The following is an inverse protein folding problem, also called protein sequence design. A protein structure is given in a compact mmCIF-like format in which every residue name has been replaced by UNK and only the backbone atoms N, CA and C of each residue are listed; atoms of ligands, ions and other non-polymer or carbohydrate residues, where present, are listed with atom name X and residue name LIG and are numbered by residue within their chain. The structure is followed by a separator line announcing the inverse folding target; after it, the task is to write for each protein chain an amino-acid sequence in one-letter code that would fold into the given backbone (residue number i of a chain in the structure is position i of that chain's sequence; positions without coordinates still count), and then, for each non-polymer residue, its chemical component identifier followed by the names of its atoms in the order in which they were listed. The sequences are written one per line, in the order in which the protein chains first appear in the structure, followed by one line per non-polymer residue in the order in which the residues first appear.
data_IF_649962795415
#
_entry.id   IF_649962795415
#
_cell.length_a   1.000
_cell.length_b   1.000
_cell.length_c   1.000
_cell.angle_alpha   90.00
_cell.angle_beta   90.00
_cell.angle_gamma   90.00
#
_symmetry.space_group_name_H-M   'P 1'
#
loop_
_entity.id
_entity.type
_entity.pdbx_description
1 polymer ?
#
# COMPACT_ATOMS: atom_id res chain seq x y z
N UNK A 1 30.84 0.07 20.86
CA UNK A 1 30.17 -1.30 20.36
C UNK A 1 30.39 -0.46 18.89
N UNK A 2 31.69 -1.38 17.97
CA UNK A 2 32.07 -0.85 17.28
C UNK A 2 31.47 -1.35 15.84
N UNK A 3 31.79 -0.48 14.39
CA UNK A 3 30.57 -1.01 13.31
C UNK A 3 31.25 -2.30 13.00
N UNK A 4 30.56 -2.97 11.87
CA UNK A 4 30.74 -4.16 11.33
C UNK A 4 32.41 -4.31 10.70
N UNK A 5 33.19 -5.05 10.81
CA UNK A 5 34.77 -5.16 10.38
C UNK A 5 34.32 -5.12 8.75
N UNK A 6 35.03 -3.95 8.84
CA UNK A 6 35.74 -3.52 7.01
C UNK A 6 33.90 -2.47 6.58
N UNK A 7 33.87 -1.88 7.85
CA UNK A 7 32.97 -1.08 6.86
C UNK A 7 33.40 0.57 6.49
N UNK A 8 33.46 0.66 5.56
CA UNK A 8 35.01 1.70 4.80
C UNK A 8 33.83 2.87 4.43
N UNK A 9 34.51 3.75 3.65
CA UNK A 9 33.71 4.95 3.35
C UNK A 9 32.56 4.74 1.72
N UNK A 10 33.21 3.73 0.89
CA UNK A 10 32.41 3.25 0.07
C UNK A 10 30.48 2.56 0.73
N UNK A 11 30.88 1.95 1.77
CA UNK A 11 29.20 1.09 2.14
C UNK A 11 29.08 2.68 2.62
N UNK A 12 29.31 3.54 3.47
CA UNK A 12 28.87 4.96 3.72
C UNK A 12 27.98 5.39 2.71
N UNK A 13 28.57 5.76 1.26
CA UNK A 13 28.06 6.31 0.73
C UNK A 13 27.16 5.27 0.03
N UNK A 14 27.07 4.53 0.14
CA UNK A 14 25.77 3.36 -0.70
C UNK A 14 24.81 3.77 0.81
N UNK A 15 24.77 3.83 1.99
CA UNK A 15 23.94 4.04 2.95
C UNK A 15 23.31 5.34 2.66
N UNK A 16 23.97 6.17 2.39
CA UNK A 16 23.67 8.03 2.02
C UNK A 16 23.08 7.55 0.72
N UNK A 17 22.88 7.15 -0.49
CA UNK A 17 22.28 6.92 -1.52
C UNK A 17 21.05 5.95 -1.04
N UNK A 18 20.52 5.10 -0.30
CA UNK A 18 19.42 4.33 -0.09
C UNK A 18 18.65 5.06 0.69
N UNK A 19 19.41 6.21 1.68
CA UNK A 19 19.02 6.99 2.76
C UNK A 19 17.98 8.14 1.85
N UNK A 20 18.67 8.56 0.96
CA UNK A 20 18.62 9.99 0.24
C UNK A 20 16.67 9.33 -0.85
N UNK A 21 17.10 7.98 -1.29
CA UNK A 21 16.00 7.52 -2.23
C UNK A 21 15.34 6.85 -1.28
N UNK A 22 15.04 6.38 -0.11
CA UNK A 22 14.13 5.48 0.39
C UNK A 22 14.05 4.50 0.30
N UNK A 23 14.21 4.11 -1.36
CA UNK A 23 13.96 2.67 -1.58
C UNK A 23 15.17 2.52 -2.81
N UNK A 24 15.33 1.25 -3.02
CA UNK A 24 16.38 0.68 -4.17
C UNK A 24 15.85 -0.56 -4.57
N UNK A 25 15.82 -0.32 -5.90
CA UNK A 25 16.16 -1.73 -6.95
C UNK A 25 17.60 -1.98 -6.92
N UNK A 26 17.61 -3.38 -7.28
CA UNK A 26 18.70 -3.97 -7.87
C UNK A 26 19.21 -2.61 -9.31
N UNK A 27 18.56 -2.94 -10.61
CA UNK A 27 18.90 -2.12 -11.41
C UNK A 27 19.30 -0.88 -11.24
N UNK A 28 19.08 0.43 -10.14
CA UNK A 28 19.30 1.30 -9.67
C UNK A 28 20.29 1.18 -8.61
N UNK A 29 20.62 -0.02 -7.86
CA UNK A 29 21.89 0.14 -6.78
C UNK A 29 23.01 0.08 -8.03
N UNK A 30 22.98 -0.57 -9.19
CA UNK A 30 23.92 -0.81 -10.32
C UNK A 30 24.70 0.33 -10.30
N UNK A 31 24.27 1.36 -10.56
CA UNK A 31 25.01 2.69 -11.07
C UNK A 31 25.85 3.24 -10.21
N UNK A 32 25.40 3.16 -8.94
CA UNK A 32 25.42 3.78 -7.61
C UNK A 32 26.35 3.24 -7.50
N UNK A 33 26.47 1.62 -6.94
CA UNK A 33 28.08 1.18 -6.08
C UNK A 33 28.85 0.92 -7.27
N UNK A 34 28.95 0.98 -9.15
CA UNK A 34 29.78 0.89 -9.84
C UNK A 34 30.72 2.37 -10.12
N UNK A 35 29.47 3.71 -9.65
CA UNK A 35 30.85 5.03 -8.80
C UNK A 35 31.49 5.01 -8.05
N UNK A 36 30.83 4.22 -6.89
CA UNK A 36 31.19 3.91 -5.49
C UNK A 36 32.43 3.24 -5.46
N UNK A 37 32.57 2.46 -6.32
CA UNK A 37 33.48 1.51 -6.55
C UNK A 37 34.80 1.97 -7.73
N UNK A 38 34.23 2.87 -8.47
CA UNK A 38 35.07 3.66 -9.03
C UNK A 38 36.05 5.00 -8.43
N UNK A 39 35.01 5.40 -7.23
CA UNK A 39 35.75 6.20 -6.57
C UNK A 39 36.73 5.93 -5.46
N UNK A 40 36.42 4.82 -4.49
CA UNK A 40 37.68 4.23 -4.28
C UNK A 40 38.44 3.26 -4.58
N UNK A 41 38.61 2.91 -6.01
CA UNK A 41 39.43 2.15 -6.95
C UNK A 41 40.42 3.99 -7.80
N UNK A 42 40.11 4.96 -7.42
CA UNK A 42 40.72 6.41 -7.85
C UNK A 42 42.11 6.52 -7.59
N UNK A 43 42.49 5.97 -6.57
CA UNK A 43 43.88 6.19 -5.63
C UNK A 43 45.19 5.12 -6.42
N UNK A 44 44.17 4.05 -7.45
CA UNK A 44 45.05 3.24 -7.88
C UNK A 44 45.06 2.81 -9.33
N UNK A 45 46.34 3.57 -10.45
CA UNK A 45 46.10 3.88 -12.11
C UNK A 45 45.78 2.69 -12.47
N UNK A 46 45.82 1.43 -12.13
CA UNK A 46 45.97 0.01 -12.33
C UNK A 46 44.73 -0.65 -12.21
N UNK A 47 43.54 0.12 -11.41
CA UNK A 47 42.46 -0.02 -11.70
C UNK A 47 41.64 -0.10 -12.92
N UNK A 48 41.12 -1.13 -13.29
CA UNK A 48 40.04 -1.11 -14.47
C UNK A 48 38.38 -0.28 -13.74
N UNK A 49 37.79 0.35 -14.36
CA UNK A 49 36.82 1.22 -14.17
C UNK A 49 35.78 -0.04 -14.51
N UNK A 50 35.03 0.03 -13.22
CA UNK A 50 34.05 -0.48 -13.11
C UNK A 50 32.58 -0.21 -13.72
N UNK A 51 31.90 -0.68 -14.40
CA UNK A 51 30.46 -0.90 -15.45
C UNK A 51 29.94 -1.00 -14.38
N UNK A 52 28.52 -0.11 -14.52
CA UNK A 52 27.37 -0.59 -14.20
C UNK A 52 26.51 -1.88 -14.53
N UNK A 53 26.91 -2.85 -15.61
CA UNK A 53 26.98 -4.43 -15.84
C UNK A 53 27.60 -5.53 -15.41
N UNK A 54 28.77 -4.58 -14.81
CA UNK A 54 29.56 -5.62 -13.82
C UNK A 54 29.34 -6.07 -12.66
N UNK A 55 28.57 -4.78 -11.78
CA UNK A 55 27.78 -4.97 -10.55
C UNK A 55 26.98 -6.01 -10.59
N UNK A 56 27.37 -6.98 -10.25
CA UNK A 56 26.65 -8.84 -10.05
C UNK A 56 25.85 -8.31 -8.48
N UNK A 57 24.91 -8.99 -8.86
CA UNK A 57 24.13 -9.31 -8.10
C UNK A 57 24.56 -9.63 -6.12
N UNK A 58 25.42 -10.55 -6.45
CA UNK A 58 26.40 -10.92 -4.85
C UNK A 58 26.47 -9.74 -4.51
N UNK A 59 27.16 -8.65 -5.63
CA UNK A 59 27.80 -7.24 -5.34
C UNK A 59 27.06 -6.26 -4.55
N UNK A 60 25.74 -6.38 -5.46
CA UNK A 60 25.10 -5.64 -4.76
C UNK A 60 24.31 -6.07 -3.37
N UNK A 61 24.16 -7.33 -3.03
CA UNK A 61 23.71 -7.87 -1.32
C UNK A 61 24.89 -7.50 -0.36
N UNK A 62 26.07 -7.99 -0.67
CA UNK A 62 27.43 -7.18 -0.09
C UNK A 62 27.10 -6.52 0.82
N UNK A 63 26.65 -5.29 -0.38
CA UNK A 63 26.51 -3.40 0.29
C UNK A 63 25.33 -3.52 1.19
N UNK A 64 24.10 -4.11 0.48
CA UNK A 64 22.91 -4.47 1.72
C UNK A 64 23.26 -4.71 3.13
N UNK A 65 23.84 -5.71 2.87
CA UNK A 65 24.22 -7.16 4.38
C UNK A 65 25.07 -5.96 5.15
N UNK A 66 26.46 -5.40 4.75
CA UNK A 66 27.06 -4.40 5.24
C UNK A 66 26.17 -2.91 5.77
N UNK A 67 25.68 -2.76 5.07
CA UNK A 67 24.24 -1.71 5.42
C UNK A 67 23.59 -2.19 6.18
N UNK A 68 22.70 -3.18 6.28
CA UNK A 68 21.61 -3.55 7.39
C UNK A 68 22.52 -3.66 8.38
N UNK A 69 24.20 -4.40 8.65
CA UNK A 69 24.38 -4.14 9.96
C UNK A 69 25.08 -3.09 10.39
N UNK A 70 24.88 -2.04 9.75
CA UNK A 70 25.26 -0.51 10.45
C UNK A 70 24.27 0.11 10.86
N UNK A 71 22.94 0.22 10.22
CA UNK A 71 21.51 0.48 10.41
C UNK A 71 21.04 -0.28 11.53
N UNK A 72 21.47 -1.43 11.80
CA UNK A 72 20.56 -1.85 13.27
C UNK A 72 20.92 -1.55 14.31
N UNK A 73 21.77 -0.84 14.44
CA UNK A 73 22.62 -0.23 16.03
C UNK A 73 21.57 1.34 15.98
N UNK A 74 20.59 1.60 15.53
CA UNK A 74 20.00 2.75 15.22
C UNK A 74 18.27 2.47 15.19
N UNK A 75 17.88 1.61 15.52
CA UNK A 75 16.35 0.90 15.25
C UNK A 75 16.22 0.63 13.99
N UNK A 76 16.71 0.93 12.71
CA UNK A 76 16.31 0.85 11.84
C UNK A 76 16.90 -0.93 10.89
N UNK A 77 15.86 -1.20 10.50
CA UNK A 77 16.09 -2.41 9.14
C UNK A 77 15.89 -1.95 7.90
N UNK A 78 17.16 -2.69 7.19
CA UNK A 78 17.05 -2.90 5.49
C UNK A 78 15.68 -4.42 5.03
N UNK A 79 15.21 -3.77 4.75
CA UNK A 79 13.86 -5.13 3.98
C UNK A 79 13.48 -4.96 2.91
N UNK A 80 13.36 -6.35 2.40
CA UNK A 80 13.02 -6.45 1.30
C UNK A 80 11.52 -7.06 0.52
N UNK A 81 10.89 -6.60 -0.01
CA UNK A 81 10.06 -7.11 -0.74
C UNK A 81 9.93 -7.04 -1.99
N UNK A 82 8.64 -7.71 -2.57
CA UNK A 82 8.27 -7.57 -4.28
C UNK A 82 7.08 -6.38 -4.42
N UNK A 83 6.69 -5.92 -5.56
CA UNK A 83 5.83 -4.78 -5.89
C UNK A 83 4.96 -5.79 -6.09
N UNK A 84 4.04 -5.82 -6.08
CA UNK A 84 2.65 -6.48 -6.02
C UNK A 84 2.14 -6.08 -7.89
N UNK A 85 2.38 -5.38 -8.25
CA UNK A 85 2.59 -5.33 -9.55
C UNK A 85 3.03 -5.60 -10.53
N UNK A 86 4.70 -5.09 -10.13
CA UNK A 86 5.81 -4.87 -11.43
C UNK A 86 6.80 -6.02 -11.19
N UNK A 87 5.96 -7.17 -9.82
CA UNK A 87 7.10 -8.40 -9.35
C UNK A 87 8.68 -7.67 -9.12
N UNK A 88 9.19 -6.63 -9.35
CA UNK A 88 10.39 -6.26 -8.79
C UNK A 88 10.83 -6.04 -7.53
N UNK A 89 11.91 -6.21 -7.19
CA UNK A 89 12.36 -6.87 -5.74
C UNK A 89 12.96 -5.10 -5.48
N UNK A 90 12.32 -4.70 -4.25
CA UNK A 90 12.59 -3.51 -3.84
C UNK A 90 13.05 -3.61 -2.76
N UNK A 91 14.24 -2.94 -2.30
CA UNK A 91 14.89 -2.44 -0.73
C UNK A 91 14.47 -1.24 -0.10
N UNK A 92 13.99 -1.51 1.16
CA UNK A 92 13.99 -0.18 1.67
C UNK A 92 14.47 -0.54 3.29
N UNK A 93 14.50 0.67 3.47
CA UNK A 93 15.03 1.31 5.20
C UNK A 93 14.31 1.63 5.89
N UNK A 94 13.81 0.45 6.68
CA UNK A 94 12.71 0.46 7.48
C UNK A 94 12.86 1.35 8.98
N UNK A 95 12.28 2.31 9.26
CA UNK A 95 12.94 2.65 11.32
C UNK A 95 11.50 1.76 11.45
N UNK A 96 12.05 0.85 12.99
CA UNK A 96 11.72 0.04 13.29
C UNK A 96 11.17 0.02 15.31
N UNK A 97 11.72 1.60 15.88
CA UNK A 97 11.68 2.19 16.73
C UNK A 97 10.36 3.13 17.09
N UNK A 98 10.35 3.84 15.90
CA UNK A 98 8.83 5.23 15.87
C UNK A 98 7.53 4.69 15.10
N UNK A 99 6.60 4.89 15.83
CA UNK A 99 5.20 4.74 14.74
C UNK A 99 5.45 5.85 13.69
N UNK A 100 4.99 5.38 12.88
CA UNK A 100 4.92 5.83 11.04
C UNK A 100 4.16 7.00 11.86
N UNK A 101 2.72 7.04 12.31
CA UNK A 101 1.99 8.79 12.45
C UNK A 101 3.31 9.19 12.84
N UNK A 102 4.19 9.18 13.90
CA UNK A 102 5.29 10.18 14.05
C UNK A 102 6.18 10.40 13.35
N UNK A 103 6.60 9.84 12.41
CA UNK A 103 7.47 9.36 11.29
C UNK A 103 6.89 10.80 10.31
N UNK A 104 5.51 11.07 9.70
CA UNK A 104 5.08 11.73 9.30
C UNK A 104 4.71 12.78 10.07
N UNK A 105 4.48 13.44 10.94
CA UNK A 105 4.81 14.20 11.50
C UNK A 105 6.04 15.43 11.79
N UNK A 106 7.19 14.56 11.64
CA UNK A 106 8.36 15.51 10.89
C UNK A 106 8.55 15.96 9.74
N UNK A 107 7.22 15.32 8.89
CA UNK A 107 7.52 16.32 7.59
C UNK A 107 6.58 17.29 7.30
N UNK A 108 5.34 16.44 7.88
CA UNK A 108 3.81 17.25 7.88
C UNK A 108 3.18 17.63 8.58
N UNK A 109 2.76 19.03 7.94
CA UNK A 109 1.92 20.74 9.50
C UNK A 109 0.57 19.31 9.77
N UNK A 110 0.30 19.84 10.77
CA UNK A 110 -0.45 19.39 11.70
C UNK A 110 -2.26 18.80 10.66
N UNK A 111 -2.61 20.02 9.81
CA UNK A 111 -3.83 19.94 8.98
C UNK A 111 -3.09 18.75 7.67
N UNK A 112 -2.22 18.37 7.02
CA UNK A 112 -2.02 17.66 6.11
C UNK A 112 -1.76 16.37 6.90
N UNK A 113 -1.28 16.11 7.91
CA UNK A 113 -1.86 15.05 8.56
C UNK A 113 -2.90 14.76 9.10
N UNK A 114 -3.98 15.41 9.30
CA UNK A 114 -5.20 15.21 9.09
C UNK A 114 -5.55 14.90 7.57
N UNK A 115 -5.66 15.31 6.66
CA UNK A 115 -6.08 15.29 5.54
C UNK A 115 -5.42 14.10 4.84
N UNK A 116 -4.08 13.64 5.43
CA UNK A 116 -3.33 12.22 4.92
C UNK A 116 -4.35 11.11 5.92
N UNK A 117 -4.70 11.38 6.81
CA UNK A 117 -5.39 10.28 7.76
C UNK A 117 -7.16 10.14 6.96
N UNK A 118 -7.65 11.32 6.42
CA UNK A 118 -8.41 11.14 6.04
C UNK A 118 -8.14 10.22 4.40
N UNK A 119 -7.40 10.42 3.90
CA UNK A 119 -6.89 9.65 2.94
C UNK A 119 -6.96 8.19 2.57
N UNK A 120 -5.99 7.58 4.15
CA UNK A 120 -6.08 6.19 4.53
C UNK A 120 -7.41 5.60 4.58
N UNK A 121 -8.13 6.90 5.81
CA UNK A 121 -9.57 6.18 6.04
C UNK A 121 -10.19 5.86 4.77
N UNK A 122 -10.25 6.84 3.93
CA UNK A 122 -11.53 6.92 2.59
C UNK A 122 -10.73 4.98 1.95
N UNK A 123 -9.21 5.03 1.85
CA UNK A 123 -8.68 4.22 1.28
C UNK A 123 -9.32 2.79 2.01
N UNK A 124 -9.27 2.91 3.04
CA UNK A 124 -8.74 1.03 3.87
C UNK A 124 -10.62 0.96 4.17
N UNK A 125 -11.27 2.17 4.83
CA UNK A 125 -12.07 1.86 5.07
C UNK A 125 -13.66 1.96 3.99
N UNK A 126 -13.46 3.27 3.51
CA UNK A 126 -14.80 3.52 2.35
C UNK A 126 -14.96 3.07 1.18
N UNK A 127 -13.66 2.73 0.46
CA UNK A 127 -13.27 2.29 -0.55
C UNK A 127 -12.94 0.77 -0.73
N UNK A 128 -13.01 0.25 0.67
CA UNK A 128 -12.15 -0.83 0.60
C UNK A 128 -14.02 -2.15 1.27
N UNK A 129 -14.53 -2.60 0.63
CA UNK A 129 -15.94 -3.41 0.77
C UNK A 129 -15.82 -4.56 0.34
N UNK A 130 -16.68 -5.78 1.03
CA UNK A 130 -16.62 -7.25 0.82
C UNK A 130 -16.62 -7.21 -0.76
N UNK A 131 -17.22 -6.38 -1.31
CA UNK A 131 -17.89 -6.95 -2.62
C UNK A 131 -16.43 -5.83 -3.74
N UNK A 132 -16.26 -4.85 -3.13
CA UNK A 132 -15.11 -4.09 -3.67
C UNK A 132 -13.94 -4.10 -2.51
N UNK A 133 -12.55 -4.56 -2.82
CA UNK A 133 -11.19 -4.65 -2.52
C UNK A 133 -10.36 -3.03 -3.33
N UNK A 134 -11.11 -1.86 -3.37
CA UNK A 134 -10.35 -1.17 -4.45
C UNK A 134 -8.69 -0.69 -3.52
N UNK A 135 -8.72 -0.79 -2.60
CA UNK A 135 -7.26 -0.04 -2.01
C UNK A 135 -6.63 0.47 -2.35
N UNK A 136 -7.11 1.70 -3.05
CA UNK A 136 -6.65 2.81 -3.99
C UNK A 136 -7.91 4.33 -4.14
N UNK A 137 -7.24 5.58 -4.05
CA UNK A 137 -8.46 6.67 -4.86
C UNK A 137 -7.52 7.11 -5.87
N UNK A 138 -8.38 8.20 -6.51
CA UNK A 138 -8.39 8.88 -7.63
C UNK A 138 -7.99 9.93 -7.13
N UNK A 139 -7.08 11.17 -7.49
CA UNK A 139 -6.96 12.60 -7.18
C UNK A 139 -8.34 13.11 -6.67
N UNK A 140 -9.07 13.11 -7.72
CA UNK A 140 -10.71 13.91 -7.29
C UNK A 140 -11.43 13.13 -6.25
N UNK A 141 -11.31 12.21 -5.79
CA UNK A 141 -11.72 11.17 -4.89
C UNK A 141 -10.81 12.07 -3.54
N UNK A 142 -9.65 12.17 -3.62
CA UNK A 142 -8.82 13.10 -2.34
C UNK A 142 -9.23 14.26 -2.33
N UNK A 143 -9.29 15.48 -3.66
CA UNK A 143 -10.47 16.67 -3.15
C UNK A 143 -11.15 16.75 -2.43
N UNK A 144 -11.88 15.81 -2.74
CA UNK A 144 -13.24 15.59 -1.85
C UNK A 144 -13.23 14.96 -0.24
N UNK A 145 -11.92 15.07 0.01
CA UNK A 145 -11.41 14.46 1.76
C UNK A 145 -10.17 15.94 2.11
N UNK A 146 -10.38 17.31 1.30
CA UNK A 146 -9.93 18.33 1.61
C UNK A 146 -10.07 18.64 2.85
N UNK A 147 -11.41 18.82 3.11
CA UNK A 147 -12.23 18.99 4.86
C UNK A 147 -12.49 18.03 5.26
N UNK A 148 -12.29 18.05 6.58
CA UNK A 148 -13.25 16.67 7.58
C UNK A 148 -14.82 17.09 7.23
N UNK A 149 -15.71 16.31 7.50
CA UNK A 149 -16.82 16.01 7.00
C UNK A 149 -17.73 17.15 8.03
N UNK A 150 -18.95 18.12 7.97
CA UNK A 150 -19.39 18.88 8.72
C UNK A 150 -20.21 18.05 9.50
N UNK A 151 -19.78 18.16 11.24
CA UNK A 151 -20.47 17.59 12.31
C UNK A 151 -21.71 18.49 12.33
N UNK A 152 -22.83 17.54 12.10
CA UNK A 152 -24.01 18.17 12.00
C UNK A 152 -23.94 18.39 13.52
N UNK A 153 -24.44 19.54 14.30
CA UNK A 153 -24.24 19.71 15.26
C UNK A 153 -25.55 19.38 15.98
N UNK A 154 -26.14 17.61 16.22
CA UNK A 154 -26.43 17.48 17.29
C UNK A 154 -26.31 17.85 18.78
N UNK A 155 -27.00 18.57 19.12
CA UNK A 155 -26.89 19.27 20.29
C UNK A 155 -27.31 18.75 21.72
N UNK A 156 -25.84 18.65 21.74
CA UNK A 156 -25.29 18.23 23.61
C UNK A 156 -23.93 18.88 23.97
N UNK A 157 -24.35 19.78 25.36
CA UNK A 157 -23.17 20.23 25.76
C UNK A 157 -21.90 19.22 26.42
N UNK A 158 -21.26 18.94 25.52
CA UNK A 158 -19.84 18.30 26.20
C UNK A 158 -18.74 19.30 25.80
N UNK A 159 -17.99 19.49 26.65
CA UNK A 159 -16.93 20.41 27.18
C UNK A 159 -16.14 20.07 25.85
N UNK A 160 -15.72 21.20 25.10
CA UNK A 160 -14.84 21.19 23.86
C UNK A 160 -13.59 21.25 23.89
N UNK A 161 -13.11 19.81 23.68
CA UNK A 161 -11.46 19.90 24.01
C UNK A 161 -10.94 20.99 22.94
N UNK A 162 -10.25 21.51 23.52
CA UNK A 162 -8.75 22.41 22.61
C UNK A 162 -8.13 22.13 21.78
N UNK A 163 -8.73 21.45 20.92
CA UNK A 163 -8.39 20.83 19.64
C UNK A 163 -7.94 21.80 19.00
N UNK A 164 -6.93 21.98 17.53
CA UNK A 164 -6.88 23.09 16.85
C UNK A 164 -8.07 22.38 16.23
N UNK A 165 -8.65 23.86 15.55
CA UNK A 165 -9.79 23.42 14.42
C UNK A 165 -9.56 23.05 12.89
N UNK A 166 -9.74 21.90 12.83
CA UNK A 166 -8.74 21.71 11.31
C UNK A 166 -9.73 22.05 10.27
N UNK A 167 -9.19 23.43 9.36
CA UNK A 167 -10.14 23.64 8.57
C UNK A 167 -9.73 23.29 7.38
N UNK A 168 -9.20 21.90 6.70
CA UNK A 168 -8.61 21.32 6.26
C UNK A 168 -7.43 21.84 4.76
N UNK A 169 -7.32 21.54 3.67
CA UNK A 169 -6.69 21.92 2.70
C UNK A 169 -7.81 22.80 1.17
N UNK A 170 -6.82 23.67 0.72
CA UNK A 170 -7.19 23.93 -0.38
C UNK A 170 -6.68 23.20 -1.12
N UNK A 171 -7.62 22.88 -2.73
CA UNK A 171 -7.51 21.58 -3.97
C UNK A 171 -5.54 22.10 -4.06
N UNK A 172 -5.46 23.19 -4.15
CA UNK A 172 -3.87 22.87 -4.51
C UNK A 172 -2.51 22.36 -3.86
N UNK A 173 -3.48 22.49 -2.38
CA UNK A 173 -2.57 22.33 -0.96
C UNK A 173 -2.66 20.69 -0.93
N UNK A 174 -4.41 20.16 -1.92
CA UNK A 174 -4.27 18.65 -1.89
C UNK A 174 -3.11 17.93 -2.73
N UNK A 175 -3.09 18.41 -4.21
CA UNK A 175 -2.28 18.91 -4.98
C UNK A 175 -0.73 18.09 -4.74
N UNK A 176 -0.59 19.21 -3.76
CA UNK A 176 1.29 19.28 -3.22
C UNK A 176 1.44 18.30 -2.36
N UNK A 177 0.37 18.40 -1.35
CA UNK A 177 0.47 16.49 -0.59
C UNK A 177 0.49 15.12 -1.44
N UNK A 178 0.04 15.02 -2.43
CA UNK A 178 -0.26 14.24 -2.97
C UNK A 178 0.83 13.76 -3.50
N UNK A 179 1.39 15.03 -4.30
CA UNK A 179 3.11 14.68 -4.89
C UNK A 179 4.05 14.93 -4.04
N UNK A 180 4.24 15.28 -2.62
CA UNK A 180 5.12 14.67 -1.81
C UNK A 180 5.14 14.09 -1.39
N UNK A 181 3.70 13.33 -1.14
CA UNK A 181 3.35 11.95 -1.04
C UNK A 181 4.86 10.50 -1.59
N UNK A 182 3.87 10.64 -2.52
CA UNK A 182 4.68 10.24 -3.86
C UNK A 182 6.07 10.53 -3.68
N UNK A 183 6.70 11.76 -3.60
CA UNK A 183 7.84 11.83 -3.59
C UNK A 183 8.95 11.69 -2.81
N UNK A 184 7.94 11.68 -1.66
CA UNK A 184 8.71 10.62 -0.22
C UNK A 184 8.56 8.95 -0.16
N UNK A 185 7.97 8.59 -1.66
CA UNK A 185 7.63 6.90 -1.47
C UNK A 185 6.72 6.44 -0.37
N UNK A 186 5.75 7.14 0.30
CA UNK A 186 4.65 6.86 0.76
C UNK A 186 3.42 6.56 -0.48
N UNK A 187 3.33 7.07 -1.53
CA UNK A 187 2.36 6.71 -2.68
C UNK A 187 2.98 6.42 -3.53
N UNK A 188 2.30 5.59 -4.24
CA UNK A 188 2.65 5.10 -6.24
C UNK A 188 1.21 6.01 -6.83
N UNK A 189 1.44 6.40 -7.84
CA UNK A 189 0.20 6.15 -8.80
C UNK A 189 0.26 6.22 -9.95
N UNK A 190 -0.85 4.93 -10.27
CA UNK A 190 -1.19 4.40 -11.90
C UNK A 190 -0.80 5.46 -13.05
N UNK A 191 -0.76 4.34 -14.32
CA UNK A 191 -0.85 5.04 -15.39
C UNK A 191 -2.54 5.41 -15.45
N UNK A 192 -3.42 5.19 -14.91
CA UNK A 192 -5.17 5.15 -14.56
C UNK A 192 -5.08 6.18 -13.96
N UNK A 193 -4.31 7.06 -13.19
CA UNK A 193 -4.37 7.90 -12.30
C UNK A 193 -4.30 7.72 -10.70
N UNK A 194 -4.41 6.05 -10.23
CA UNK A 194 -4.89 5.79 -8.91
C UNK A 194 -3.86 5.87 -7.82
N UNK A 195 -3.68 6.78 -6.83
CA UNK A 195 -3.23 6.71 -5.99
C UNK A 195 -2.84 5.23 -5.06
N UNK A 196 -2.08 4.41 -4.70
CA UNK A 196 -1.50 3.70 -3.62
C UNK A 196 -0.92 3.04 -2.61
N UNK A 197 -0.98 2.84 -1.65
CA UNK A 197 0.60 2.43 -1.07
C UNK A 197 1.70 2.09 -1.59
N UNK A 198 3.03 2.68 -1.76
CA UNK A 198 3.89 2.05 -1.80
C UNK A 198 4.89 0.75 -1.44
N UNK A 199 5.29 0.21 -1.92
CA UNK A 199 5.92 -0.92 -1.41
C UNK A 199 6.99 -0.86 -0.10
N UNK A 200 7.54 0.55 -0.23
CA UNK A 200 7.42 1.02 1.16
C UNK A 200 6.91 1.25 2.01
N UNK A 201 5.84 2.02 2.14
CA UNK A 201 4.97 2.02 2.89
C UNK A 201 4.07 0.84 3.59
N UNK A 202 3.92 0.07 2.91
CA UNK A 202 3.01 -1.56 3.02
C UNK A 202 4.61 -2.22 4.05
N UNK A 203 5.71 -2.28 3.93
CA UNK A 203 6.42 -2.71 4.78
C UNK A 203 6.78 -1.72 6.15
N UNK A 204 6.72 -0.83 6.49
CA UNK A 204 7.44 0.63 7.37
C UNK A 204 5.99 0.55 8.00
N UNK A 205 4.71 0.54 7.46
CA UNK A 205 3.32 1.05 8.05
C UNK A 205 2.69 -0.30 8.57
N UNK A 206 3.03 -1.56 7.89
CA UNK A 206 2.70 -2.64 8.25
C UNK A 206 1.90 -2.92 9.88
N UNK A 207 2.38 -2.21 11.28
CA UNK A 207 1.86 -2.80 12.13
C UNK A 207 0.77 -1.98 12.40
N UNK A 208 1.10 -0.57 12.38
CA UNK A 208 0.15 0.71 12.22
C UNK A 208 -1.20 0.38 11.16
N UNK A 209 -0.82 -0.18 10.18
CA UNK A 209 -2.66 -0.59 9.32
C UNK A 209 -2.94 -1.17 10.07
N UNK A 210 -2.82 -2.68 10.36
CA UNK A 210 -3.23 -3.64 10.91
C UNK A 210 -4.32 -3.36 12.41
N UNK A 211 -2.86 -2.73 13.35
CA UNK A 211 -3.96 -2.04 14.58
C UNK A 211 -4.96 -1.02 14.57
N UNK A 212 -4.88 -0.02 13.27
CA UNK A 212 -6.16 1.38 13.57
C UNK A 212 -6.82 0.43 12.41
N UNK A 213 -6.93 -0.29 11.65
CA UNK A 213 -7.94 -0.53 10.86
C UNK A 213 -8.43 -1.99 10.87
N UNK A 214 -7.87 -2.99 11.51
CA UNK A 214 -8.32 -4.14 12.35
C UNK A 214 -8.69 -4.19 13.98
N UNK A 215 -9.73 -5.18 13.83
CA UNK A 215 -10.10 -5.45 15.37
C UNK A 215 -9.06 -6.87 15.63
N UNK A 216 -8.75 -6.22 17.03
CA UNK A 216 -7.94 -6.84 17.78
C UNK A 216 -8.60 -8.70 17.99
N UNK A 217 -9.73 -7.93 18.27
CA UNK A 217 -10.66 -9.53 19.07
C UNK A 217 -11.56 -10.38 17.93
N UNK A 218 -11.18 -10.43 16.44
CA UNK A 218 -11.94 -10.91 14.82
C UNK A 218 -11.88 -12.09 15.02
N UNK A 219 -12.49 -13.07 14.66
CA UNK A 219 -12.58 -14.69 14.31
C UNK A 219 -11.42 -14.43 13.54
N UNK A 220 -10.49 -15.97 13.02
CA UNK A 220 -9.66 -16.08 11.90
C UNK A 220 -10.32 -15.74 10.37
N UNK A 221 -12.00 -15.66 10.13
CA UNK A 221 -12.17 -15.54 8.98
C UNK A 221 -12.96 -14.35 8.79
N UNK A 222 -13.48 -13.74 9.99
CA UNK A 222 -14.15 -12.10 9.84
C UNK A 222 -13.67 -11.28 8.82
N UNK A 223 -14.21 -10.62 7.86
CA UNK A 223 -13.95 -9.96 6.94
C UNK A 223 -13.12 -8.40 7.61
N UNK A 224 -11.76 -8.41 7.59
CA UNK A 224 -11.48 -7.31 8.02
C UNK A 224 -10.70 -6.24 6.85
N UNK A 225 -10.71 -5.18 7.21
CA UNK A 225 -10.59 -4.23 6.52
C UNK A 225 -8.63 -4.56 5.48
N UNK A 226 -7.56 -4.94 6.46
CA UNK A 226 -6.01 -5.55 6.10
C UNK A 226 -5.97 -6.79 6.06
N UNK A 227 -5.99 -6.96 4.87
CA UNK A 227 -6.04 -8.61 4.25
C UNK A 227 -4.13 -8.91 3.58
N UNK A 228 -4.04 -10.67 4.56
CA UNK A 228 -2.82 -11.03 3.82
C UNK A 228 -2.77 -12.29 3.23
N UNK A 229 -2.14 -11.97 2.25
CA UNK A 229 -1.55 -12.85 1.10
C UNK A 229 -1.57 -14.56 1.82
N UNK A 230 -2.61 -15.76 1.29
CA UNK A 230 -2.63 -16.85 1.74
C UNK A 230 -1.11 -17.49 2.16
N UNK A 231 -0.13 -17.32 0.76
CA UNK A 231 0.80 -17.76 0.52
C UNK A 231 2.20 -17.39 1.51
N UNK A 232 2.02 -16.08 0.89
CA UNK A 232 3.49 -15.24 2.00
C UNK A 232 3.46 -14.27 2.96
N UNK A 233 2.11 -14.32 3.56
CA UNK A 233 1.74 -13.69 4.79
C UNK A 233 1.71 -12.29 4.88
N UNK A 234 1.99 -11.58 3.35
CA UNK A 234 2.26 -10.13 3.64
C UNK A 234 0.88 -9.56 3.23
N UNK A 235 0.79 -8.48 3.42
CA UNK A 235 -0.37 -7.45 3.00
C UNK A 235 -0.86 -7.40 1.26
N UNK A 236 -2.21 -7.51 1.17
CA UNK A 236 -2.49 -7.57 -0.08
C UNK A 236 -3.13 -6.26 -0.60
N UNK A 237 -2.71 -5.56 -1.36
CA UNK A 237 -2.89 -4.25 -2.48
C UNK A 237 -2.92 -4.66 -3.58
N UNK A 238 -2.82 -5.57 -4.49
CA UNK A 238 -2.90 -5.97 -5.67
C UNK A 238 -3.01 -7.46 -5.85
N UNK A 239 -3.69 -8.51 -6.46
CA UNK A 239 -3.89 -9.76 -6.34
C UNK A 239 -5.37 -10.24 -7.19
N UNK A 240 -5.85 -10.67 -6.49
CA UNK A 240 -6.88 -11.82 -6.51
C UNK A 240 -7.51 -11.99 -5.51
N UNK A 241 -9.00 -11.92 -5.05
CA UNK A 241 -9.96 -12.56 -4.11
C UNK A 241 -10.71 -13.85 -4.38
N UNK A 242 -11.12 -14.35 -3.62
CA UNK A 242 -12.15 -15.19 -3.68
C UNK A 242 -13.70 -14.91 -4.09
N UNK A 243 -14.15 -15.73 -5.12
CA UNK A 243 -15.63 -15.41 -5.73
C UNK A 243 -16.59 -14.61 -4.98
N UNK A 244 -16.43 -15.75 -3.43
CA UNK A 244 -17.34 -15.07 -2.09
C UNK A 244 -16.75 -13.90 -1.43
N UNK A 245 -17.41 -12.86 -1.29
CA UNK A 245 -17.25 -11.21 -0.81
C UNK A 245 -17.23 -11.65 0.50
N UNK A 246 -17.56 -12.70 1.58
CA UNK A 246 -17.31 -12.66 2.75
C UNK A 246 -15.96 -13.65 3.07
N UNK A 247 -15.85 -14.71 2.01
CA UNK A 247 -14.30 -15.19 2.04
C UNK A 247 -13.25 -14.28 1.85
N UNK A 248 -12.33 -14.39 3.46
CA UNK A 248 -10.95 -13.63 3.47
C UNK A 248 -9.73 -14.39 2.64
N UNK A 249 -9.71 -15.23 1.80
CA UNK A 249 -9.09 -15.71 0.88
C UNK A 249 -8.53 -14.69 0.01
N UNK A 250 -7.56 -14.15 0.20
CA UNK A 250 -6.60 -13.20 -0.63
C UNK A 250 -5.10 -13.61 -1.77
N UNK A 251 -4.35 -13.54 -2.55
CA UNK A 251 -3.86 -13.97 -2.94
C UNK A 251 -2.39 -12.75 -4.15
N UNK A 252 -1.68 -12.70 -3.92
CA UNK A 252 -0.95 -11.69 -4.88
C UNK A 252 -0.71 -12.87 -6.47
N UNK A 253 -0.63 -11.71 -7.45
CA UNK A 253 -0.17 -12.60 -8.83
C UNK A 253 0.87 -12.99 -8.41
N UNK A 254 1.81 -12.64 -8.01
CA UNK A 254 2.77 -13.61 -7.79
C UNK A 254 2.71 -14.65 -7.01
N UNK A 255 1.98 -14.88 -6.20
CA UNK A 255 2.22 -16.08 -5.38
C UNK A 255 0.68 -17.17 -5.63
N UNK A 256 0.13 -16.94 -6.18
CA UNK A 256 -1.62 -17.61 -6.59
C UNK A 256 -0.81 -18.78 -7.44
N UNK A 257 0.54 -18.75 -8.54
CA UNK A 257 0.87 -19.71 -8.96
C UNK A 257 1.66 -21.03 -8.59
N UNK A 258 2.53 -20.35 -7.26
CA UNK A 258 3.02 -21.72 -6.69
C UNK A 258 1.57 -22.31 -5.48
N UNK A 259 1.23 -21.52 -5.00
CA UNK A 259 -0.12 -22.02 -3.78
C UNK A 259 -1.09 -22.35 -5.04
N UNK A 260 -1.71 -22.38 -6.10
CA UNK A 260 -2.51 -23.28 -6.52
C UNK A 260 -1.69 -24.49 -7.32
N UNK A 261 -0.27 -24.29 -7.91
CA UNK A 261 0.87 -25.68 -7.88
C UNK A 261 0.63 -26.93 -6.75
N UNK A 262 0.78 -26.42 -5.72
CA UNK A 262 1.14 -27.08 -4.32
C UNK A 262 -0.21 -27.98 -4.21
N UNK A 263 -1.50 -28.00 -4.76
CA UNK A 263 -2.36 -28.02 -4.16
C UNK A 263 -3.00 -28.73 -5.43
N UNK A 264 -4.48 -29.90 -5.10
CA UNK A 264 -5.28 -30.63 -5.95
C UNK A 264 -6.44 -30.22 -6.02
N UNK A 265 -6.03 -29.48 -7.27
CA UNK A 265 -7.87 -28.55 -7.63
C UNK A 265 -7.50 -27.43 -7.08
N UNK A 266 -8.81 -26.35 -7.48
CA UNK A 266 -9.06 -24.89 -8.17
C UNK A 266 -10.06 -24.52 -7.14
N UNK A 267 -10.30 -24.91 -6.15
CA UNK A 267 -11.33 -24.55 -4.74
C UNK A 267 -10.41 -23.77 -4.16
N UNK A 268 -11.54 -22.96 -3.45
CA UNK A 268 -11.30 -22.31 -2.29
C UNK A 268 -11.21 -22.90 -1.39
N UNK A 269 -9.92 -22.96 -1.03
CA UNK A 269 -9.70 -23.82 0.89
C UNK A 269 -10.38 -23.05 2.01
N UNK A 270 -10.56 -21.81 2.02
CA UNK A 270 -11.74 -21.43 2.69
C UNK A 270 -13.09 -21.54 2.78
N UNK A 271 -13.76 -21.32 1.89
CA UNK A 271 -15.06 -21.43 1.97
C UNK A 271 -15.89 -22.66 0.47
N UNK A 272 -14.50 -23.68 -0.23
CA UNK A 272 -14.62 -24.90 -0.95
C UNK A 272 -15.65 -24.00 -2.51
N UNK A 273 -15.83 -22.87 -2.27
CA UNK A 273 -16.48 -22.01 -3.87
C UNK A 273 -15.30 -22.73 -5.06
N UNK A 274 -15.70 -21.97 -6.05
CA UNK A 274 -14.66 -22.27 -7.07
C UNK A 274 -13.57 -20.91 -7.29
N UNK A 275 -12.15 -21.16 -7.33
CA UNK A 275 -11.72 -19.75 -7.97
C UNK A 275 -11.65 -19.73 -9.46
N UNK A 276 -12.70 -18.51 -9.46
CA UNK A 276 -12.38 -18.28 -11.05
C UNK A 276 -11.35 -17.60 -11.84
N UNK A 277 -10.47 -16.28 -10.60
CA UNK A 277 -9.48 -15.75 -11.05
C UNK A 277 -9.58 -14.57 -11.63
N UNK A 278 -10.56 -14.08 -11.55
CA UNK A 278 -11.34 -12.77 -12.49
C UNK A 278 -11.76 -11.46 -11.59
N UNK A 279 -11.54 -12.38 -9.65
CA UNK A 279 -12.25 -11.19 -8.76
C UNK A 279 -10.72 -10.47 -8.39
N UNK A 280 -10.89 -9.49 -8.39
CA UNK A 280 -9.36 -8.50 -8.13
C UNK A 280 -9.23 -7.81 -6.98
N UNK A 281 -7.80 -7.32 -6.54
CA UNK A 281 -7.70 -6.65 -5.35
C UNK A 281 -6.90 -5.37 -5.96
N UNK A 282 -7.01 -3.96 -5.59
CA UNK A 282 -6.36 -3.30 -6.36
C UNK A 282 -7.14 -2.41 -6.58
N UNK A 283 -6.34 -1.74 -7.70
CA UNK A 283 -7.02 -0.87 -8.40
C UNK A 283 -7.95 -1.35 -9.63
N UNK A 284 -7.36 -2.93 -9.52
CA UNK A 284 -7.89 -3.91 -10.68
C UNK A 284 -9.62 -4.34 -10.26
N UNK A 285 -9.97 -4.10 -9.24
CA UNK A 285 -11.07 -4.10 -8.76
C UNK A 285 -12.08 -3.26 -9.26
N UNK A 286 -11.57 -2.35 -9.95
CA UNK A 286 -12.08 -0.67 -10.26
C UNK A 286 -12.05 -1.24 -12.12
N UNK A 287 -11.09 -1.37 -12.21
CA UNK A 287 -10.37 -0.87 -13.63
C UNK A 287 -10.77 -2.24 -14.38
N UNK A 288 -10.74 -2.88 -14.20
CA UNK A 288 -11.69 -4.64 -14.54
C UNK A 288 -13.03 -4.25 -14.57
N UNK A 289 -13.93 -4.08 -13.93
CA UNK A 289 -15.45 -4.43 -14.30
C UNK A 289 -15.51 -3.69 -15.56
N UNK A 290 -16.56 -4.26 -16.14
CA UNK A 290 -17.60 -4.04 -17.35
C UNK A 290 -17.77 -2.17 -17.57
N UNK A 291 -18.30 -1.70 -16.62
CA UNK A 291 -18.57 -0.25 -16.41
C UNK A 291 -17.43 0.62 -16.26
N UNK A 292 -16.45 0.20 -15.70
CA UNK A 292 -15.37 0.99 -16.11
C UNK A 292 -14.26 1.15 -17.57
N UNK A 293 -14.85 -0.05 -18.47
CA UNK A 293 -14.33 -0.68 -19.51
C UNK A 293 -14.82 -0.14 -20.81
N UNK A 294 -16.55 0.00 -20.42
CA UNK A 294 -17.52 0.64 -21.41
C UNK A 294 -17.50 2.30 -21.32
N UNK A 295 -17.49 3.10 -20.18
CA UNK A 295 -17.66 4.22 -19.45
C UNK A 295 -15.06 5.10 -20.09
N UNK A 296 -14.73 4.39 -19.99
CA UNK A 296 -13.31 4.60 -20.83
C UNK A 296 -13.45 4.17 -22.45
N UNK A 297 -13.71 3.23 -22.83
CA UNK A 297 -14.03 3.91 -24.61
C UNK A 297 -14.61 4.63 -25.05
N UNK A 298 -16.01 5.23 -24.26
CA UNK A 298 -16.98 6.25 -24.57
C UNK A 298 -16.80 7.14 -24.74
N UNK A 299 -16.16 7.85 -22.98
CA UNK A 299 -15.63 8.93 -22.35
C UNK A 299 -14.86 9.65 -23.15
N UNK A 300 -14.46 10.50 -24.01
CA UNK A 300 -13.04 11.22 -24.89
C UNK A 300 -13.13 12.36 -24.13
N UNK A 301 -12.95 12.13 -22.79
CA UNK A 301 -13.01 13.60 -21.86
C UNK A 301 -13.32 13.45 -20.58
N UNK A 302 -14.02 12.61 -20.02
CA UNK A 302 -14.58 12.59 -18.45
C UNK A 302 -14.42 11.10 -17.99
N UNK A 303 -12.95 10.83 -17.64
CA UNK A 303 -12.49 10.06 -17.39
C UNK A 303 -12.54 9.87 -15.24
N UNK A 304 -12.97 11.44 -15.30
CA UNK A 304 -12.17 11.38 -13.31
C UNK A 304 -13.13 10.99 -12.58
N UNK A 305 -14.44 10.97 -12.90
CA UNK A 305 -15.89 10.21 -11.74
C UNK A 305 -15.63 8.80 -12.09
N UNK A 306 -15.51 8.45 -13.51
CA UNK A 306 -15.85 6.78 -13.66
C UNK A 306 -15.66 5.84 -12.66
N UNK A 307 -14.62 6.11 -11.83
CA UNK A 307 -13.94 5.14 -9.93
C UNK A 307 -15.58 5.51 -9.18
N UNK A 308 -16.18 6.92 -9.34
CA UNK A 308 -17.05 7.18 -8.22
C UNK A 308 -17.87 6.62 -8.90
N UNK A 309 -18.30 6.48 -10.04
CA UNK A 309 -19.64 5.59 -10.62
C UNK A 309 -20.08 3.95 -10.32
N UNK A 310 -18.41 3.52 -10.99
CA UNK A 310 -18.25 1.92 -10.30
C UNK A 310 -18.62 1.67 -8.89
N UNK A 311 -18.20 2.33 -8.38
CA UNK A 311 -17.60 1.51 -6.72
C UNK A 311 -19.40 2.43 -6.30
N UNK A 312 -20.24 3.42 -6.60
CA UNK A 312 -21.45 3.90 -6.43
C UNK A 312 -22.31 2.49 -6.90
N UNK A 313 -22.25 1.68 -8.04
CA UNK A 313 -23.25 1.04 -8.65
C UNK A 313 -22.84 -0.12 -7.70
N UNK A 314 -21.80 -0.44 -7.57
CA UNK A 314 -21.75 -1.47 -6.76
C UNK A 314 -22.09 -1.62 -4.94
N UNK A 315 -21.80 -0.47 -4.78
CA UNK A 315 -22.40 -0.14 -2.88
C UNK A 315 -23.90 0.08 -3.57
N UNK A 316 -24.83 0.32 -4.23
CA UNK A 316 -25.75 -0.09 -4.22
C UNK A 316 -26.80 -1.72 -4.23
N UNK A 317 -26.05 -2.06 -4.91
CA UNK A 317 -26.27 -3.48 -5.17
C UNK A 317 -25.93 -4.37 -3.76
N UNK A 318 -25.10 -4.13 -3.61
CA UNK A 318 -24.90 -4.61 -1.34
C UNK A 318 -25.51 -4.37 -1.02
N UNK A 319 -26.34 -3.00 -0.76
CA UNK A 319 -27.61 -2.53 0.36
C UNK A 319 -28.69 -3.05 -0.36
N UNK A 320 -28.75 -3.52 -1.66
CA UNK A 320 -29.91 -3.99 -2.00
C UNK A 320 -30.35 -5.63 -2.02
N UNK A 321 -29.05 -6.39 -1.64
CA UNK A 321 -29.09 -7.50 -1.68
C UNK A 321 -29.17 -8.10 -0.01
N UNK A 322 -28.36 -6.58 0.70
CA UNK A 322 -28.54 -6.96 2.21
C UNK A 322 -30.43 -7.03 2.33
N UNK A 323 -30.98 -6.47 2.29
CA UNK A 323 -32.49 -5.94 2.37
C UNK A 323 -33.50 -7.23 1.84
N UNK A 324 -32.86 -8.16 1.20
CA UNK A 324 -33.52 -9.14 0.31
C UNK A 324 -33.37 -10.24 1.67
N UNK A 325 -32.20 -10.37 2.43
CA UNK A 325 -32.00 -11.22 3.11
C UNK A 325 -32.86 -11.17 4.93
N UNK A 326 -32.73 -9.53 5.21
CA UNK A 326 -33.70 -9.40 6.43
C UNK A 326 -34.70 -9.40 6.03
N UNK A 327 -35.75 -9.60 5.05
CA UNK A 327 -37.56 -9.39 5.34
C UNK A 327 -38.26 -11.34 5.36
N UNK A 328 -37.07 -12.13 5.26
CA UNK A 328 -37.82 -13.18 5.84
C UNK A 328 -37.87 -14.13 7.07
N UNK A 329 -38.35 -13.62 8.43
CA UNK A 329 -38.39 -15.29 9.26
C UNK A 329 -39.37 -13.97 10.32
N UNK A 330 -40.43 -13.22 9.85
CA UNK A 330 -41.29 -12.86 10.72
C UNK A 330 -42.91 -13.84 10.28
N UNK A 331 -43.46 -15.19 10.25
CA UNK A 331 -44.85 -15.29 10.02
C UNK A 331 -44.52 -16.85 10.48
N UNK A 332 -45.70 -17.01 11.13
CA UNK A 332 -46.55 -17.97 11.56
C UNK A 332 -46.07 -19.46 12.85
N UNK A 333 -46.14 -18.69 14.07
CA UNK A 333 -46.83 -19.40 14.97
C UNK A 333 -47.92 -19.29 15.79
N UNK A 334 -49.26 -19.28 15.24
CA UNK A 334 -50.17 -19.71 15.62
C UNK A 334 -51.04 -21.50 15.55
N UNK A 335 -50.72 -22.28 16.85
CA UNK A 335 -51.59 -23.26 17.45
C UNK A 335 -51.59 -23.69 18.36
#
# INVERSE_FOLDING_TARGET
MEPPTNYGHGNRAFLQALLARGTLTYPEARPIIAAIINADNAKNPDSEECRPDQVSEQIFMKYIDKASSAVSLFDYEIRSTQHQATKERIFALVNTASDPQTQLATIYSPEELSFIKRVLDAMFEKFNRPRMESLCITEMQAIKLARPPRRESQGGDEPQSQAPVDRGLKHSEVENVLESLVEGGWFEISREGFYSLSPRALMELRPWLVDMYNDADAEPNDWQRIKFCEACKEIVTWGLRCSDPDCTLRLHDICQQAFWRSRRGTTCPKCSREWTGDHYVGERAITMTEAYQRGRRRSGGHRNTLADDVIREQGAEEESEGEEVGGGEEEEEEE
#
